data_IF_029341001452
#
_entry.id   IF_029341001452
#
_cell.length_a   1.000
_cell.length_b   1.000
_cell.length_c   1.000
_cell.angle_alpha   90.00
_cell.angle_beta   90.00
_cell.angle_gamma   90.00
#
_symmetry.space_group_name_H-M   'P 1'
#
loop_
_entity.id
_entity.type
_entity.pdbx_description
1 polymer ?
#
# COMPACT_ATOMS: atom_id res chain seq x y z
N UNK A 1 24.49 -19.18 9.40
CA UNK A 1 25.08 -17.90 9.62
C UNK A 1 26.08 -18.28 11.13
N UNK A 2 27.12 -17.17 10.68
CA UNK A 2 28.06 -17.32 11.83
C UNK A 2 28.37 -16.45 12.84
N UNK A 3 28.19 -17.23 14.21
CA UNK A 3 27.98 -16.44 15.73
C UNK A 3 28.77 -15.30 15.64
N UNK A 4 29.72 -15.50 15.23
CA UNK A 4 30.86 -14.40 15.27
C UNK A 4 30.68 -12.97 14.46
N UNK A 5 30.05 -12.98 12.98
CA UNK A 5 29.47 -11.96 12.32
C UNK A 5 28.32 -11.47 13.06
N UNK A 6 27.22 -12.45 13.17
CA UNK A 6 26.12 -11.88 14.16
C UNK A 6 26.45 -11.37 15.33
N UNK A 7 27.28 -11.64 15.92
CA UNK A 7 27.79 -10.51 17.20
C UNK A 7 28.06 -9.16 16.76
N UNK A 8 29.23 -8.69 15.89
CA UNK A 8 29.37 -7.77 15.21
C UNK A 8 28.14 -7.11 14.54
N UNK A 9 27.00 -7.73 13.99
CA UNK A 9 25.92 -6.51 13.54
C UNK A 9 25.22 -6.11 15.32
N UNK A 10 24.95 -7.21 15.94
CA UNK A 10 24.26 -6.83 16.54
C UNK A 10 25.05 -5.65 18.01
N UNK A 11 26.29 -5.61 17.82
CA UNK A 11 26.96 -4.77 18.76
C UNK A 11 27.80 -3.30 17.63
N UNK A 12 27.02 -3.60 16.07
CA UNK A 12 27.47 -2.31 15.47
C UNK A 12 26.48 -0.92 16.50
N UNK A 13 27.07 -0.03 16.53
CA UNK A 13 26.75 1.38 16.89
C UNK A 13 26.03 1.99 15.98
N UNK A 14 25.13 2.85 15.96
CA UNK A 14 24.21 3.90 14.66
C UNK A 14 25.66 5.32 14.78
N UNK A 15 25.22 5.44 13.88
CA UNK A 15 25.83 7.11 13.65
C UNK A 15 24.95 8.10 13.04
N UNK A 16 24.85 8.83 13.77
CA UNK A 16 23.39 10.19 13.78
C UNK A 16 24.32 11.37 13.97
N UNK A 17 24.56 11.75 12.72
CA UNK A 17 24.70 13.76 12.64
C UNK A 17 26.44 13.64 12.94
N UNK A 18 27.17 12.46 12.67
CA UNK A 18 28.11 12.69 12.66
C UNK A 18 28.72 11.93 14.00
N UNK A 19 27.78 11.11 15.13
CA UNK A 19 28.19 10.78 16.35
C UNK A 19 27.82 9.16 16.09
N UNK A 20 28.97 8.38 16.97
CA UNK A 20 28.33 7.11 17.12
C UNK A 20 27.97 7.13 18.39
N UNK A 21 26.71 6.62 18.43
CA UNK A 21 25.85 5.65 19.20
C UNK A 21 26.03 4.06 19.93
N UNK A 22 26.93 3.63 20.78
CA UNK A 22 27.04 2.40 20.86
C UNK A 22 25.44 1.75 21.61
N UNK A 23 25.37 0.34 20.62
CA UNK A 23 23.66 -0.17 21.23
C UNK A 23 24.07 -1.24 22.01
N UNK A 24 23.46 -1.05 23.14
CA UNK A 24 23.88 -1.43 23.87
C UNK A 24 22.79 -2.88 24.28
N UNK A 25 21.68 -2.81 23.70
CA UNK A 25 20.53 -4.13 24.09
C UNK A 25 19.84 -4.41 22.27
N UNK A 26 19.91 -5.36 21.90
CA UNK A 26 18.85 -5.33 20.41
C UNK A 26 19.73 -4.72 19.60
N UNK A 27 19.01 -4.57 18.36
CA UNK A 27 19.65 -4.31 17.14
C UNK A 27 19.65 -2.70 16.98
N UNK A 28 20.13 -1.77 16.45
CA UNK A 28 20.51 0.09 16.02
C UNK A 28 18.56 -0.36 15.39
N UNK A 29 17.93 0.73 15.42
CA UNK A 29 16.62 0.88 15.39
C UNK A 29 17.06 1.60 13.73
N UNK A 30 16.48 1.26 12.62
CA UNK A 30 16.96 1.28 11.36
C UNK A 30 17.83 0.59 10.79
N UNK A 31 18.63 -0.18 10.84
CA UNK A 31 19.47 -1.34 10.60
C UNK A 31 18.81 -2.19 10.07
N UNK A 32 19.85 -2.45 8.79
CA UNK A 32 19.09 -3.34 7.58
C UNK A 32 18.53 -4.37 7.80
N UNK A 33 19.91 -5.52 8.26
CA UNK A 33 19.47 -6.85 8.89
C UNK A 33 18.04 -6.86 10.04
N UNK A 34 17.87 -5.50 10.52
CA UNK A 34 16.90 -5.65 12.03
C UNK A 34 15.65 -6.32 11.81
N UNK A 35 15.15 -6.29 10.66
CA UNK A 35 13.63 -6.60 10.14
C UNK A 35 13.93 -8.53 10.29
N UNK A 36 14.73 -8.49 9.73
CA UNK A 36 15.29 -10.68 9.34
C UNK A 36 15.60 -10.94 10.89
N UNK A 37 16.37 -10.17 11.60
CA UNK A 37 16.75 -10.98 12.70
C UNK A 37 15.46 -11.22 13.77
N UNK A 38 14.56 -10.00 13.92
CA UNK A 38 13.62 -9.63 14.59
C UNK A 38 12.21 -11.08 14.23
N UNK A 39 12.15 -11.09 12.66
CA UNK A 39 11.66 -12.15 12.25
C UNK A 39 12.33 -13.82 12.52
N UNK A 40 13.30 -14.03 12.45
CA UNK A 40 14.16 -15.19 13.40
C UNK A 40 14.01 -15.72 14.74
N UNK A 41 13.88 -14.38 15.81
CA UNK A 41 13.81 -14.30 16.83
C UNK A 41 12.05 -14.72 17.03
N UNK A 42 10.60 -14.31 15.94
CA UNK A 42 9.86 -14.65 16.60
C UNK A 42 9.54 -15.97 15.73
N UNK A 43 10.21 -16.80 14.94
CA UNK A 43 10.27 -18.03 14.39
C UNK A 43 9.29 -18.43 15.34
N UNK A 44 8.48 -19.80 15.18
CA UNK A 44 7.89 -20.57 15.20
C UNK A 44 6.71 -20.41 16.88
N UNK A 45 6.86 -18.94 16.76
CA UNK A 45 5.66 -18.69 17.60
C UNK A 45 4.27 -19.05 17.55
N UNK A 46 3.84 -19.45 15.92
CA UNK A 46 2.78 -20.10 15.21
C UNK A 46 2.60 -21.93 15.73
N UNK A 47 3.52 -22.24 15.57
CA UNK A 47 3.44 -23.60 16.17
C UNK A 47 3.59 -23.62 17.86
N UNK A 48 4.16 -22.87 18.55
CA UNK A 48 3.81 -23.00 20.03
C UNK A 48 2.57 -22.97 20.24
N UNK A 49 1.37 -21.78 19.52
CA UNK A 49 0.20 -21.73 19.99
C UNK A 49 -0.74 -22.73 19.17
N UNK A 50 -0.38 -23.22 18.14
CA UNK A 50 -0.72 -24.57 17.72
C UNK A 50 -0.63 -25.58 18.88
N UNK A 51 0.46 -25.70 18.80
CA UNK A 51 0.74 -27.28 19.99
C UNK A 51 -0.43 -26.77 21.65
N UNK A 52 -0.61 -25.49 21.62
CA UNK A 52 -1.36 -25.45 23.39
C UNK A 52 -3.06 -25.74 22.97
N UNK A 53 -3.07 -25.66 21.46
CA UNK A 53 -4.65 -25.33 20.75
C UNK A 53 -4.81 -25.87 19.42
N UNK A 54 -5.00 -27.29 19.30
CA UNK A 54 -5.04 -27.73 17.62
C UNK A 54 -5.78 -26.89 17.32
N UNK A 55 -5.68 -26.27 15.83
CA UNK A 55 -6.42 -25.44 14.60
C UNK A 55 -7.61 -26.35 14.35
N UNK A 56 -7.36 -27.72 14.69
CA UNK A 56 -8.77 -28.31 13.62
C UNK A 56 -9.04 -29.88 14.11
N UNK A 57 -10.14 -30.01 14.46
CA UNK A 57 -11.16 -31.24 14.78
C UNK A 57 -10.90 -32.51 13.71
N UNK A 58 -10.74 -33.65 14.35
CA UNK A 58 -10.88 -35.01 13.33
C UNK A 58 -11.34 -34.70 11.64
N UNK A 59 -12.08 -33.68 11.90
CA UNK A 59 -13.27 -32.99 11.26
C UNK A 59 -12.78 -31.99 9.95
N UNK A 60 -11.70 -31.48 10.44
CA UNK A 60 -11.56 -29.86 9.94
C UNK A 60 -11.67 -28.88 10.43
N UNK A 61 -12.27 -28.47 11.49
CA UNK A 61 -13.20 -27.39 12.26
C UNK A 61 -12.02 -27.35 13.16
N UNK A 62 -12.05 -25.68 13.04
CA UNK A 62 -10.93 -24.76 14.10
C UNK A 62 -12.71 -24.49 14.95
N UNK A 63 -12.59 -25.49 16.17
CA UNK A 63 -13.77 -25.25 16.89
C UNK A 63 -13.26 -23.81 18.12
N UNK A 64 -11.92 -24.09 18.44
CA UNK A 64 -11.54 -23.08 19.52
C UNK A 64 -11.38 -21.60 18.96
N UNK A 65 -11.58 -21.48 17.23
CA UNK A 65 -11.49 -20.25 16.66
C UNK A 65 -10.09 -19.43 17.26
N UNK A 66 -8.91 -20.25 17.11
CA UNK A 66 -7.52 -19.58 17.25
C UNK A 66 -7.12 -19.79 15.89
N UNK A 67 -6.58 -18.19 15.84
CA UNK A 67 -5.92 -18.01 14.42
C UNK A 67 -5.18 -16.88 14.64
N UNK A 68 -3.83 -17.00 14.57
CA UNK A 68 -2.40 -15.90 14.39
C UNK A 68 -2.26 -15.21 12.89
N UNK A 69 -2.29 -14.03 13.04
CA UNK A 69 -1.97 -13.14 11.96
C UNK A 69 -0.28 -12.38 12.50
N UNK A 70 0.44 -12.48 11.92
CA UNK A 70 1.84 -11.34 12.57
C UNK A 70 2.45 -10.76 11.07
N UNK A 71 3.07 -9.25 11.82
CA UNK A 71 3.42 -8.36 10.62
C UNK A 71 4.59 -8.09 11.95
N UNK A 72 5.66 -7.90 11.30
CA UNK A 72 7.12 -7.86 12.31
C UNK A 72 6.80 -8.24 13.61
N UNK A 73 6.47 -7.35 14.62
CA UNK A 73 6.63 -7.56 16.21
C UNK A 73 5.26 -7.08 16.25
N UNK A 74 4.47 -7.19 15.57
CA UNK A 74 2.60 -6.96 16.01
C UNK A 74 2.17 -7.82 15.39
N UNK A 75 1.26 -8.26 16.24
CA UNK A 75 0.69 -9.61 15.90
C UNK A 75 -0.75 -9.51 16.70
N UNK A 76 -1.93 -10.29 16.15
CA UNK A 76 -2.78 -10.90 16.49
C UNK A 76 -3.40 -11.63 16.69
N UNK A 77 -3.83 -12.43 17.66
CA UNK A 77 -4.93 -13.59 18.07
C UNK A 77 -6.29 -13.61 18.32
N UNK A 78 -6.52 -14.38 17.86
CA UNK A 78 -8.33 -14.94 18.01
C UNK A 78 -8.46 -15.60 18.80
N UNK A 79 -9.58 -15.69 19.49
CA UNK A 79 -10.43 -17.00 20.28
C UNK A 79 -11.28 -16.96 20.24
N UNK A 80 -11.98 -18.04 20.79
CA UNK A 80 -13.41 -18.90 20.64
C UNK A 80 -14.12 -17.94 21.95
N UNK A 81 -13.15 -18.16 22.94
CA UNK A 81 -13.73 -17.36 24.42
C UNK A 81 -12.31 -16.29 24.90
N UNK A 82 -12.04 -15.73 26.18
CA UNK A 82 -11.71 -15.24 26.62
C UNK A 82 -10.71 -15.68 27.33
N UNK A 83 -11.24 -17.09 27.88
CA UNK A 83 -10.61 -18.05 29.01
C UNK A 83 -9.00 -18.42 28.12
N UNK A 84 -9.71 -18.91 26.71
CA UNK A 84 -9.15 -19.36 25.89
C UNK A 84 -7.32 -18.62 25.41
N UNK A 85 -7.95 -17.12 25.33
CA UNK A 85 -6.52 -16.26 24.97
C UNK A 85 -5.85 -16.31 26.35
N UNK A 86 -6.30 -15.89 27.49
CA UNK A 86 -5.75 -15.52 28.78
C UNK A 86 -5.42 -16.33 29.95
N UNK A 87 -5.77 -18.18 29.52
CA UNK A 87 -5.11 -18.84 30.51
C UNK A 87 -4.25 -19.79 30.00
N UNK A 88 -4.18 -20.22 28.80
CA UNK A 88 -3.74 -20.78 27.25
C UNK A 88 -3.01 -20.35 26.82
N UNK A 89 -3.12 -19.32 25.98
CA UNK A 89 -2.02 -18.87 24.83
C UNK A 89 -1.27 -17.79 25.57
N UNK A 90 -1.78 -17.24 26.58
CA UNK A 90 -0.95 -15.84 27.01
C UNK A 90 -0.03 -16.51 27.58
N UNK A 91 0.14 -17.49 28.27
CA UNK A 91 1.50 -18.03 29.03
C UNK A 91 1.75 -19.00 28.09
N UNK A 92 1.50 -19.50 26.94
CA UNK A 92 2.60 -20.32 26.30
C UNK A 92 2.92 -18.86 25.82
N UNK A 93 3.02 -17.79 25.06
CA UNK A 93 3.75 -16.66 24.32
C UNK A 93 4.82 -15.95 25.73
N UNK A 94 4.55 -15.59 26.74
CA UNK A 94 5.49 -15.86 27.62
C UNK A 94 6.58 -16.46 27.64
N UNK A 95 6.11 -17.62 27.89
CA UNK A 95 6.88 -18.96 28.03
C UNK A 95 8.35 -19.04 26.67
N UNK A 96 7.65 -18.95 25.86
CA UNK A 96 7.89 -18.38 24.16
C UNK A 96 9.41 -17.20 24.26
N UNK A 97 8.55 -16.32 24.73
CA UNK A 97 9.54 -15.25 24.95
C UNK A 97 10.27 -15.13 25.44
N UNK A 98 10.77 -15.20 27.12
CA UNK A 98 11.37 -15.71 28.01
C UNK A 98 12.78 -16.72 27.34
N UNK A 99 12.28 -17.58 26.72
CA UNK A 99 13.15 -18.39 26.43
C UNK A 99 14.25 -17.86 25.36
N UNK A 100 13.99 -16.57 24.75
CA UNK A 100 14.57 -15.82 23.91
C UNK A 100 15.17 -14.21 24.69
N UNK A 101 15.01 -14.01 25.85
CA UNK A 101 15.01 -12.59 26.10
C UNK A 101 14.14 -11.64 25.84
N UNK A 102 13.01 -11.89 25.47
CA UNK A 102 12.08 -11.05 25.30
C UNK A 102 10.77 -11.03 26.70
N UNK A 103 10.48 -9.87 26.32
CA UNK A 103 9.01 -9.28 27.32
C UNK A 103 7.97 -9.27 26.47
N UNK A 104 6.92 -9.84 26.92
CA UNK A 104 4.93 -9.16 26.16
C UNK A 104 5.09 -7.55 27.07
N UNK A 105 4.96 -6.90 26.17
CA UNK A 105 4.24 -5.80 26.88
C UNK A 105 2.84 -5.54 27.73
N UNK A 106 3.11 -5.62 28.79
CA UNK A 106 1.56 -5.59 29.14
C UNK A 106 0.60 -4.76 28.78
N UNK A 107 1.03 -2.70 28.89
CA UNK A 107 0.49 -2.04 28.59
C UNK A 107 0.11 -2.14 26.52
N UNK A 108 1.00 -2.98 25.87
CA UNK A 108 0.51 -2.99 24.62
C UNK A 108 -0.87 -4.24 24.18
N UNK A 109 -0.20 -5.33 25.17
CA UNK A 109 -0.97 -6.54 25.31
C UNK A 109 -2.59 -6.37 25.70
N UNK A 110 -3.95 -6.39 25.23
CA UNK A 110 -5.13 -6.21 25.08
C UNK A 110 -5.62 -7.55 24.91
N UNK A 111 -6.52 -8.43 25.42
CA UNK A 111 -7.53 -9.04 25.10
C UNK A 111 -9.10 -7.78 24.88
N UNK A 112 -9.46 -7.88 23.91
CA UNK A 112 -10.45 -7.14 23.34
C UNK A 112 -11.56 -7.73 22.61
N UNK A 113 -12.89 -7.82 22.95
CA UNK A 113 -14.11 -8.63 22.13
C UNK A 113 -14.32 -7.78 20.86
N UNK A 114 -14.06 -8.54 20.19
CA UNK A 114 -15.01 -8.14 18.68
C UNK A 114 -15.89 -6.63 18.66
N UNK A 115 -17.09 -7.11 19.24
CA UNK A 115 -17.48 -5.80 19.13
C UNK A 115 -17.32 -4.39 20.18
N UNK A 116 -16.43 -4.40 20.70
CA UNK A 116 -15.51 -3.48 20.92
C UNK A 116 -14.71 -2.88 19.99
N UNK A 117 -14.16 -3.79 18.73
CA UNK A 117 -13.02 -3.32 17.83
C UNK A 117 -11.83 -3.07 18.95
N UNK A 118 -10.92 -3.41 17.53
CA UNK A 118 -9.35 -3.08 17.73
C UNK A 118 -8.95 -2.36 16.96
N UNK A 119 -7.52 -1.96 16.94
CA UNK A 119 -6.61 -1.23 15.77
C UNK A 119 -5.49 -1.67 15.60
N UNK A 120 -4.92 -2.35 14.56
CA UNK A 120 -3.96 -2.90 13.82
C UNK A 120 -3.90 -2.55 12.43
N UNK A 121 -2.48 -2.07 12.37
CA UNK A 121 -1.58 -1.41 11.49
C UNK A 121 -2.69 -0.40 10.59
N UNK A 122 -2.88 0.62 11.29
CA UNK A 122 -3.45 1.44 11.14
C UNK A 122 -4.93 1.43 10.30
N UNK A 123 -5.74 0.32 10.71
CA UNK A 123 -6.54 -0.16 10.45
C UNK A 123 -7.55 -0.92 11.96
N UNK A 124 -8.70 -0.28 11.68
CA UNK A 124 -9.95 -0.54 12.75
C UNK A 124 -10.83 -1.90 12.10
N UNK A 125 -10.21 -3.03 13.13
CA UNK A 125 -11.17 -4.06 12.75
C UNK A 125 -12.34 -4.15 13.93
N UNK A 126 -13.73 -4.51 13.54
CA UNK A 126 -14.81 -4.64 14.68
C UNK A 126 -16.07 -5.60 13.75
N UNK A 127 -16.85 -5.71 15.01
CA UNK A 127 -18.04 -6.62 14.49
C UNK A 127 -18.92 -5.25 14.59
N UNK A 128 -20.11 -5.08 13.65
CA UNK A 128 -21.16 -4.25 13.50
C UNK A 128 -22.50 -5.42 13.34
N UNK A 129 -23.23 -6.04 14.64
CA UNK A 129 -24.70 -6.88 14.41
C UNK A 129 -24.10 -8.16 13.96
N UNK A 130 -24.11 -8.62 12.85
CA UNK A 130 -23.14 -9.70 12.35
C UNK A 130 -22.59 -9.64 11.31
N UNK A 131 -22.42 -8.34 10.91
CA UNK A 131 -20.91 -8.05 9.31
C UNK A 131 -19.89 -7.63 11.02
N UNK A 132 -18.53 -7.98 10.04
CA UNK A 132 -17.19 -7.72 10.37
C UNK A 132 -16.82 -6.45 9.21
N UNK A 133 -16.20 -5.51 9.81
CA UNK A 133 -15.73 -4.47 8.97
C UNK A 133 -14.23 -3.98 9.82
N UNK A 134 -13.35 -3.61 8.36
CA UNK A 134 -12.06 -3.09 8.46
C UNK A 134 -12.13 -2.14 7.77
N UNK A 135 -11.85 -0.98 8.25
CA UNK A 135 -11.48 0.61 8.10
C UNK A 135 -10.54 1.03 8.19
N UNK A 136 -10.31 2.34 7.78
CA UNK A 136 -9.25 3.54 8.26
C UNK A 136 -9.39 3.65 9.89
N UNK A 137 -8.28 3.34 10.73
CA UNK A 137 -8.67 3.73 11.69
C UNK A 137 -8.54 5.23 12.54
N UNK A 138 -9.08 5.66 13.42
CA UNK A 138 -9.36 7.00 13.93
C UNK A 138 -7.74 7.19 14.18
N UNK A 139 -7.07 6.91 14.86
CA UNK A 139 -5.43 7.51 14.44
C UNK A 139 -4.89 7.75 13.22
N UNK A 140 -4.76 6.51 11.80
CA UNK A 140 -5.03 6.60 11.04
C UNK A 140 -5.09 8.34 10.08
N UNK A 141 -7.07 8.38 10.43
CA UNK A 141 -7.77 9.42 10.12
C UNK A 141 -7.19 10.68 10.75
N UNK A 142 -6.47 10.72 11.37
CA UNK A 142 -5.94 12.07 12.54
C UNK A 142 -4.73 12.46 11.71
N UNK A 143 -3.70 11.72 11.57
CA UNK A 143 -2.24 11.59 11.17
C UNK A 143 -2.55 11.78 9.19
N UNK A 144 -3.37 11.35 8.26
CA UNK A 144 -3.04 12.60 7.12
C UNK A 144 -4.20 13.18 7.38
N UNK A 145 -4.61 13.68 8.06
CA UNK A 145 -5.43 15.62 8.09
C UNK A 145 -4.46 16.04 8.75
N UNK A 146 -3.39 15.84 9.73
CA UNK A 146 -2.52 16.07 10.47
C UNK A 146 -1.16 16.80 9.12
N UNK A 147 -0.82 15.30 8.55
CA UNK A 147 0.37 15.58 7.08
C UNK A 147 -0.74 16.54 6.25
N UNK A 148 -1.72 16.58 6.00
CA UNK A 148 -2.46 17.51 4.81
C UNK A 148 -2.11 19.06 5.15
N UNK A 149 -2.17 19.18 6.77
CA UNK A 149 -2.60 20.69 7.26
C UNK A 149 -1.37 20.98 7.58
N UNK A 150 -0.31 20.57 7.70
CA UNK A 150 1.09 20.66 8.08
C UNK A 150 1.87 21.26 6.42
N UNK A 151 1.43 20.48 5.49
CA UNK A 151 2.02 20.34 4.06
C UNK A 151 0.78 21.32 3.57
N UNK A 152 0.09 21.91 3.75
CA UNK A 152 -0.53 23.16 3.48
C UNK A 152 0.07 24.42 4.09
N UNK A 153 -0.20 24.34 5.37
CA UNK A 153 0.37 25.58 6.37
C UNK A 153 1.88 25.87 5.78
N UNK A 154 2.55 24.79 5.51
CA UNK A 154 4.57 24.84 5.52
C UNK A 154 4.13 25.67 4.06
N UNK A 155 3.32 25.52 3.30
CA UNK A 155 3.02 26.37 1.15
C UNK A 155 2.52 27.11 1.18
N UNK A 156 2.31 28.08 2.28
CA UNK A 156 1.66 29.63 2.08
C UNK A 156 1.69 30.35 0.65
N UNK A 157 2.78 30.43 -0.08
CA UNK A 157 3.17 31.15 -0.77
C UNK A 157 3.58 30.56 -2.24
N UNK A 158 3.59 28.99 -2.03
CA UNK A 158 3.51 28.03 -2.80
C UNK A 158 3.06 28.31 -4.18
N UNK A 159 3.80 28.21 -5.60
CA UNK A 159 3.19 28.11 -6.62
C UNK A 159 1.46 26.71 -6.37
N UNK A 160 0.45 26.81 -7.07
CA UNK A 160 -0.50 25.78 -6.95
C UNK A 160 0.09 24.52 -7.58
N UNK A 161 0.55 24.42 -8.87
CA UNK A 161 0.81 22.87 -9.58
C UNK A 161 1.95 22.82 -8.28
N UNK A 162 3.09 22.94 -7.34
CA UNK A 162 3.85 22.81 -6.68
C UNK A 162 3.05 21.77 -5.71
N UNK A 163 2.22 22.64 -4.99
CA UNK A 163 1.39 22.53 -3.81
C UNK A 163 0.56 20.80 -4.63
N UNK A 164 -0.16 20.87 -5.31
CA UNK A 164 -0.73 19.99 -6.22
C UNK A 164 0.16 18.48 -6.00
N UNK A 165 1.41 19.06 -6.61
CA UNK A 165 2.60 18.02 -6.53
C UNK A 165 3.23 17.09 -5.30
N UNK A 166 3.33 18.01 -3.86
CA UNK A 166 3.67 17.67 -2.63
C UNK A 166 2.03 17.02 -2.17
N UNK A 167 0.94 17.09 -2.76
CA UNK A 167 -0.39 16.96 -1.76
C UNK A 167 -0.63 15.24 -2.75
N UNK A 168 -0.84 15.71 -3.99
CA UNK A 168 -1.36 14.17 -4.44
C UNK A 168 -0.38 12.53 -4.37
N UNK A 169 1.11 12.26 -4.22
CA UNK A 169 1.70 11.54 -3.69
C UNK A 169 1.00 11.33 -2.04
N UNK A 170 0.95 12.04 -1.14
CA UNK A 170 0.35 12.14 -0.18
C UNK A 170 -0.78 11.30 0.00
N UNK A 171 -1.70 11.97 -0.99
CA UNK A 171 -3.41 11.49 -0.72
C UNK A 171 -3.46 9.67 -1.56
N UNK A 172 -2.61 9.89 -2.21
CA UNK A 172 -2.60 8.80 -3.14
C UNK A 172 -1.92 7.53 -2.62
N UNK A 173 -1.06 7.69 -1.89
CA UNK A 173 -0.22 6.66 -1.21
C UNK A 173 -1.18 6.22 0.40
N UNK A 174 -2.03 6.84 1.01
CA UNK A 174 -2.82 6.65 1.71
C UNK A 174 -4.06 6.05 1.39
N UNK A 175 -4.51 6.46 0.24
CA UNK A 175 -5.58 6.00 -0.05
C UNK A 175 -5.43 4.23 -0.73
N UNK A 176 -4.30 4.41 -1.29
CA UNK A 176 -4.10 2.89 -1.91
C UNK A 176 -3.63 2.33 -0.72
N UNK A 177 -2.94 2.68 0.18
CA UNK A 177 -2.91 1.54 1.53
C UNK A 177 -4.25 1.22 2.25
N UNK A 178 -5.10 2.49 1.93
CA UNK A 178 -6.73 1.92 2.39
C UNK A 178 -7.71 1.17 1.49
N UNK A 179 -7.79 1.32 0.16
CA UNK A 179 -8.29 1.09 -1.01
C UNK A 179 -9.11 -0.10 -0.89
N UNK A 180 -8.65 -1.41 0.30
CA UNK A 180 -8.59 -2.50 0.36
C UNK A 180 -9.74 -3.01 1.77
N UNK A 181 -9.74 -2.03 2.13
CA UNK A 181 -11.23 -1.49 3.10
C UNK A 181 -12.44 -1.36 3.21
N UNK A 182 -12.55 -1.21 3.85
CA UNK A 182 -14.35 -0.30 3.74
C UNK A 182 -13.80 1.01 4.47
N UNK A 183 -13.95 1.99 2.87
CA UNK A 183 -13.30 3.25 2.94
C UNK A 183 -13.80 4.62 2.24
N UNK A 184 -14.71 4.11 1.38
CA UNK A 184 -15.15 5.12 0.44
C UNK A 184 -16.24 6.28 1.43
N UNK A 185 -16.78 6.21 2.41
CA UNK A 185 -17.18 7.44 3.30
C UNK A 185 -15.95 8.49 3.93
N UNK A 186 -15.28 7.07 4.27
CA UNK A 186 -13.81 8.45 4.92
C UNK A 186 -13.15 8.72 3.48
N UNK A 187 -12.94 8.39 2.47
CA UNK A 187 -12.26 9.12 1.18
C UNK A 187 -13.22 10.35 1.17
N UNK A 188 -14.45 10.43 0.93
CA UNK A 188 -15.50 11.30 1.00
C UNK A 188 -14.91 12.44 2.17
N UNK A 189 -15.00 12.18 3.50
CA UNK A 189 -14.73 12.85 4.30
C UNK A 189 -13.26 13.35 4.37
N UNK A 190 -12.44 13.08 3.99
CA UNK A 190 -11.02 13.64 3.48
C UNK A 190 -11.01 14.45 2.26
N UNK A 191 -11.60 14.00 1.10
CA UNK A 191 -11.53 15.18 0.34
C UNK A 191 -12.30 15.89 0.56
N UNK A 192 -13.38 16.30 1.25
CA UNK A 192 -14.40 17.35 1.79
C UNK A 192 -12.79 18.36 2.55
N UNK A 193 -12.14 17.22 3.64
CA UNK A 193 -10.82 18.20 4.30
C UNK A 193 -10.32 18.89 3.93
N UNK A 194 -9.67 17.88 2.59
CA UNK A 194 -8.57 18.83 1.84
C UNK A 194 -9.24 20.08 0.94
N UNK A 195 -10.60 20.29 0.70
CA UNK A 195 -11.25 20.86 -0.54
C UNK A 195 -11.04 22.30 0.93
N UNK A 196 -11.26 22.31 1.79
CA UNK A 196 -11.99 23.00 3.17
C UNK A 196 -10.39 23.97 3.21
N UNK A 197 -9.35 22.81 3.45
CA UNK A 197 -8.06 23.58 3.66
C UNK A 197 -7.69 24.41 2.57
N UNK A 198 -7.52 23.72 1.49
CA UNK A 198 -7.04 24.38 0.18
C UNK A 198 -8.24 25.73 -0.65
N UNK A 199 -8.99 25.61 -0.32
CA UNK A 199 -10.18 27.04 -0.18
C UNK A 199 -9.73 28.02 0.76
N UNK A 200 -9.42 27.53 2.06
CA UNK A 200 -9.02 28.45 3.32
C UNK A 200 -7.42 29.18 2.66
N UNK A 201 -6.35 28.33 2.36
CA UNK A 201 -5.19 28.17 1.57
C UNK A 201 -5.14 29.69 0.35
N UNK A 202 -6.53 29.50 -0.45
CA UNK A 202 -6.34 30.44 -1.80
C UNK A 202 -7.11 31.42 -1.17
N UNK A 203 -7.84 31.34 -0.38
CA UNK A 203 -8.53 32.63 0.34
C UNK A 203 -7.62 33.68 0.88
N UNK A 204 -6.86 33.53 1.82
CA UNK A 204 -5.50 34.20 2.54
C UNK A 204 -4.52 34.66 1.56
N UNK A 205 -4.11 34.55 0.31
CA UNK A 205 -3.42 34.66 -0.87
C UNK A 205 -4.09 36.08 -1.18
N UNK A 206 -5.56 35.82 -1.20
CA UNK A 206 -6.46 36.98 -1.92
C UNK A 206 -7.50 37.74 -1.02
N UNK A 207 -6.92 38.63 -0.05
CA UNK A 207 -7.71 39.09 1.03
C UNK A 207 -9.21 39.92 0.27
N UNK A 208 -8.20 41.03 -0.44
CA UNK A 208 -9.30 41.69 -1.29
C UNK A 208 -10.12 41.10 -2.63
N UNK A 209 -9.68 39.99 -2.75
CA UNK A 209 -10.74 39.27 -3.96
C UNK A 209 -12.22 38.30 -3.43
N UNK A 210 -13.07 38.62 -4.79
CA UNK A 210 -14.27 37.97 -4.25
C UNK A 210 -14.01 36.51 -4.30
N UNK A 211 -15.24 35.91 -3.46
CA UNK A 211 -14.99 34.22 -3.43
C UNK A 211 -15.23 33.67 -4.71
N UNK A 212 -15.97 34.20 -6.40
CA UNK A 212 -15.99 33.95 -7.42
C UNK A 212 -14.76 33.95 -8.15
N UNK A 213 -13.87 34.78 -8.00
CA UNK A 213 -12.61 35.36 -8.43
C UNK A 213 -11.58 34.15 -7.66
N UNK A 214 -11.93 33.95 -6.91
CA UNK A 214 -10.81 33.03 -6.21
C UNK A 214 -11.12 31.61 -6.73
N UNK A 215 -12.42 31.38 -6.28
CA UNK A 215 -12.76 30.23 -7.64
C UNK A 215 -12.26 30.10 -8.71
N UNK A 216 -12.50 30.64 -9.70
CA UNK A 216 -12.08 30.88 -11.23
C UNK A 216 -10.94 30.96 -11.40
N UNK A 217 -9.82 31.47 -10.43
CA UNK A 217 -8.21 31.40 -10.56
C UNK A 217 -7.85 29.80 -10.13
N UNK A 218 -8.11 29.00 -9.16
CA UNK A 218 -7.75 27.78 -8.32
C UNK A 218 -8.73 26.69 -8.74
N UNK A 219 -9.84 26.66 -8.93
CA UNK A 219 -10.98 25.32 -9.12
C UNK A 219 -11.63 25.60 -10.07
N UNK A 220 -11.23 24.60 -10.94
CA UNK A 220 -11.53 24.73 -12.50
C UNK A 220 -12.61 23.22 -12.17
N UNK A 221 -13.33 22.45 -13.45
CA UNK A 221 -13.94 21.72 -13.96
C UNK A 221 -13.76 20.89 -14.43
N UNK A 222 -13.31 19.33 -14.30
CA UNK A 222 -12.68 18.26 -14.71
C UNK A 222 -14.04 17.09 -14.86
N UNK A 223 -14.30 16.67 -15.59
CA UNK A 223 -15.40 15.61 -16.22
C UNK A 223 -16.21 15.89 -15.83
N UNK A 224 -17.05 15.42 -14.62
CA UNK A 224 -18.32 15.75 -14.08
C UNK A 224 -17.94 16.96 -12.56
N UNK A 225 -16.55 17.40 -12.73
CA UNK A 225 -16.63 17.87 -11.45
C UNK A 225 -16.21 19.30 -11.36
N UNK A 226 -17.10 20.24 -10.52
CA UNK A 226 -17.05 21.66 -10.48
C UNK A 226 -15.63 21.79 -10.18
N UNK A 227 -15.49 21.78 -9.07
CA UNK A 227 -14.40 22.36 -7.97
C UNK A 227 -12.97 21.44 -7.47
N UNK A 228 -12.35 21.18 -8.64
CA UNK A 228 -11.17 20.46 -8.97
C UNK A 228 -9.83 21.59 -8.49
N UNK A 229 -9.28 21.74 -7.59
CA UNK A 229 -8.62 22.23 -7.33
C UNK A 229 -7.36 22.24 -8.53
N UNK A 230 -6.72 23.00 -9.19
CA UNK A 230 -5.57 23.04 -10.62
C UNK A 230 -5.18 23.88 -10.89
N UNK A 231 -4.17 23.66 -11.62
CA UNK A 231 -3.48 24.78 -12.31
C UNK A 231 -2.85 24.50 -13.51
N UNK A 232 -2.54 25.48 -14.39
CA UNK A 232 -1.91 25.11 -16.15
C UNK A 232 -0.87 25.10 -15.51
N UNK A 233 0.07 24.44 -16.03
CA UNK A 233 1.31 24.03 -16.90
C UNK A 233 1.96 24.62 -17.96
N UNK A 234 2.49 25.70 -18.17
CA UNK A 234 3.19 25.68 -19.76
C UNK A 234 4.40 25.85 -19.14
N UNK A 235 5.07 25.05 -20.17
CA UNK A 235 6.88 24.98 -20.29
C UNK A 235 6.82 25.11 -21.89
N UNK A 236 8.07 26.22 -21.89
CA UNK A 236 8.13 26.68 -23.32
C UNK A 236 8.33 25.26 -24.32
N UNK A 237 7.74 25.44 -25.90
CA UNK A 237 7.67 24.48 -26.59
C UNK A 237 6.98 23.31 -26.49
N UNK A 238 6.04 23.34 -25.26
CA UNK A 238 5.06 22.33 -25.19
C UNK A 238 3.76 22.88 -24.78
N UNK A 239 2.23 21.74 -25.60
CA UNK A 239 1.08 22.32 -24.97
C UNK A 239 0.80 22.18 -23.38
N UNK A 240 0.12 23.16 -23.06
CA UNK A 240 -0.07 23.66 -22.02
C UNK A 240 -1.06 22.06 -21.24
N UNK A 241 -0.41 21.91 -20.29
CA UNK A 241 -0.77 20.85 -19.09
C UNK A 241 -1.62 21.23 -18.20
N UNK A 242 -2.74 20.73 -17.59
CA UNK A 242 -3.54 20.91 -16.46
C UNK A 242 -2.53 19.90 -15.16
N UNK A 243 -2.46 20.63 -14.43
CA UNK A 243 -1.90 19.84 -13.00
C UNK A 243 -3.10 20.03 -12.24
N UNK A 244 -3.53 18.64 -11.59
CA UNK A 244 -5.15 18.53 -10.96
C UNK A 244 -5.04 17.82 -9.85
N UNK A 245 -5.64 18.18 -8.64
CA UNK A 245 -5.83 17.45 -7.31
C UNK A 245 -6.10 16.35 -7.30
N UNK A 246 -5.82 14.79 -6.91
CA UNK A 246 -6.52 13.93 -6.85
C UNK A 246 -7.60 13.89 -6.34
N UNK A 247 -8.73 13.09 -6.45
CA UNK A 247 -9.88 12.54 -5.45
C UNK A 247 -9.86 11.48 -5.53
N UNK A 248 -9.54 11.28 -4.16
CA UNK A 248 -9.14 9.95 -3.40
C UNK A 248 -10.68 8.83 -3.41
N UNK A 249 -11.85 9.99 -3.24
CA UNK A 249 -13.11 9.08 -3.32
C UNK A 249 -13.31 8.46 -4.68
N UNK A 250 -12.88 8.68 -5.99
CA UNK A 250 -12.95 8.12 -7.09
C UNK A 250 -11.81 6.53 -7.13
N UNK A 251 -11.15 6.32 -5.95
CA UNK A 251 -10.08 4.88 -6.65
C UNK A 251 -11.39 4.22 -5.89
N UNK A 252 -11.38 3.18 -6.67
CA UNK A 252 -12.02 1.85 -6.59
C UNK A 252 -11.68 1.10 -5.58
N UNK A 253 -12.81 0.51 -4.63
CA UNK A 253 -12.32 -0.64 -3.69
C UNK A 253 -11.85 -1.80 -4.26
N UNK A 254 -10.67 -2.04 -3.99
CA UNK A 254 -9.55 -3.33 -4.74
C UNK A 254 -9.24 -4.27 -3.66
N UNK A 255 -10.21 -5.49 -3.23
CA UNK A 255 -9.92 -6.22 -2.22
C UNK A 255 -8.43 -7.16 -2.51
N UNK A 256 -8.15 -7.75 -1.22
CA UNK A 256 -6.70 -8.51 -1.70
C UNK A 256 -7.57 -10.14 -1.93
N UNK A 257 -6.72 -10.31 -2.75
CA UNK A 257 -7.42 -11.85 -3.03
C UNK A 257 -5.99 -12.80 -2.03
N UNK A 258 -7.00 -13.43 -1.24
CA UNK A 258 -5.92 -13.91 -0.13
C UNK A 258 -4.83 -15.26 -0.79
N UNK A 259 -3.83 -15.06 -0.25
CA UNK A 259 -2.35 -16.09 -0.43
C UNK A 259 -2.48 -17.25 0.28
N UNK A 260 -2.60 -18.46 -0.13
CA UNK A 260 -2.16 -19.82 0.50
C UNK A 260 -1.44 -19.81 1.56
N UNK A 261 -1.25 -20.07 2.36
CA UNK A 261 -0.60 -19.87 3.63
C UNK A 261 0.57 -20.69 3.80
N UNK A 262 1.12 -21.41 3.19
CA UNK A 262 1.88 -22.40 2.32
C UNK A 262 2.53 -22.23 1.47
N UNK A 263 2.24 -21.22 0.45
CA UNK A 263 3.21 -20.99 -0.98
C UNK A 263 4.05 -20.27 -0.55
N UNK A 264 4.82 -20.36 -1.07
CA UNK A 264 6.56 -19.47 -1.14
C UNK A 264 6.77 -19.10 -2.67
N UNK A 265 6.78 -17.74 -2.95
CA UNK A 265 7.32 -17.45 -4.43
C UNK A 265 8.69 -17.67 -4.83
N UNK A 266 9.30 -18.22 -4.04
CA UNK A 266 10.81 -18.68 -4.14
C UNK A 266 10.95 -20.39 -4.44
N UNK A 267 9.65 -21.20 -4.41
CA UNK A 267 9.75 -22.37 -4.31
C UNK A 267 9.20 -22.82 -5.59
N UNK A 268 9.68 -23.52 -6.23
CA UNK A 268 9.42 -23.62 -7.95
C UNK A 268 8.15 -24.69 -7.57
N UNK A 269 7.67 -25.43 -6.69
CA UNK A 269 6.28 -26.19 -7.00
C UNK A 269 5.10 -25.72 -7.17
N UNK A 270 5.15 -23.74 -6.41
CA UNK A 270 4.60 -23.16 -5.82
C UNK A 270 4.18 -22.19 -7.72
N UNK A 271 5.51 -22.19 -8.32
CA UNK A 271 5.45 -21.36 -9.89
C UNK A 271 4.01 -21.02 -10.68
N UNK A 272 3.00 -22.52 -10.57
CA UNK A 272 2.02 -22.14 -11.61
C UNK A 272 0.75 -21.66 -10.40
N UNK A 273 0.85 -21.33 -9.27
CA UNK A 273 0.05 -21.30 -8.83
C UNK A 273 0.04 -19.73 -8.39
N UNK A 274 1.51 -19.19 -8.75
CA UNK A 274 1.33 -17.67 -8.38
C UNK A 274 1.63 -17.45 -10.10
N UNK A 275 1.43 -17.80 -11.27
CA UNK A 275 1.25 -17.77 -12.34
C UNK A 275 -0.26 -17.51 -12.75
N UNK A 276 -0.79 -18.51 -12.40
CA UNK A 276 -2.37 -18.48 -12.37
C UNK A 276 -2.78 -17.08 -12.36
N UNK A 277 -2.53 -16.39 -9.98
CA UNK A 277 -2.80 -16.02 -9.82
C UNK A 277 -2.43 -14.39 -10.16
N UNK A 278 -1.13 -13.97 -10.65
CA UNK A 278 -0.88 -12.92 -11.43
C UNK A 278 -1.83 -12.56 -12.64
N UNK A 279 -1.91 -13.86 -13.54
CA UNK A 279 -2.57 -14.12 -14.59
C UNK A 279 -4.32 -13.39 -14.46
N UNK A 280 -5.08 -13.80 -13.30
CA UNK A 280 -6.30 -13.60 -12.80
C UNK A 280 -6.11 -12.23 -12.29
N UNK A 281 -4.86 -11.68 -11.92
CA UNK A 281 -5.24 -10.17 -11.36
C UNK A 281 -4.67 -9.53 -12.30
N UNK A 282 -4.10 -9.62 -13.51
CA UNK A 282 -4.14 -8.84 -14.60
C UNK A 282 -5.28 -8.64 -15.24
N UNK A 283 -6.47 -9.77 -15.60
CA UNK A 283 -7.56 -9.66 -16.45
C UNK A 283 -8.29 -9.28 -15.66
N UNK A 284 -8.63 -8.88 -14.25
CA UNK A 284 -9.35 -8.03 -13.74
C UNK A 284 -8.71 -6.75 -13.96
N UNK A 285 -7.96 -6.47 -13.97
CA UNK A 285 -7.35 -4.60 -14.18
C UNK A 285 -7.64 -4.44 -15.45
N UNK A 286 -7.53 -5.83 -16.69
CA UNK A 286 -8.17 -4.96 -17.99
C UNK A 286 -9.52 -5.49 -18.04
N UNK A 287 -10.15 -5.59 -17.24
CA UNK A 287 -11.68 -5.57 -17.05
C UNK A 287 -12.61 -4.10 -17.71
N UNK A 288 -13.35 -4.49 -19.15
CA UNK A 288 -13.61 -4.00 -19.79
C UNK A 288 -13.06 -2.66 -20.61
N UNK A 289 -11.69 -2.96 -20.53
CA UNK A 289 -10.49 -2.56 -22.03
C UNK A 289 -10.60 -4.06 -22.75
N UNK A 290 -11.01 -4.54 -23.49
CA UNK A 290 -11.13 -5.72 -24.44
C UNK A 290 -10.04 -5.59 -25.30
N UNK A 291 -9.63 -4.31 -26.00
CA UNK A 291 -8.46 -4.31 -26.44
C UNK A 291 -7.12 -4.55 -25.88
N UNK A 292 -6.98 -4.31 -24.93
CA UNK A 292 -5.52 -3.60 -24.20
C UNK A 292 -5.98 -5.60 -23.56
N UNK A 293 -7.19 -6.20 -23.21
CA UNK A 293 -6.71 -7.42 -22.79
C UNK A 293 -6.80 -8.56 -23.73
N UNK A 294 -6.73 -8.39 -24.92
CA UNK A 294 -6.50 -8.93 -26.47
C UNK A 294 -4.98 -8.41 -27.03
N UNK A 295 -4.54 -7.48 -26.52
CA UNK A 295 -3.32 -7.51 -26.99
C UNK A 295 -2.24 -8.23 -25.75
N UNK A 296 -2.94 -8.19 -24.45
CA UNK A 296 -2.04 -8.46 -23.36
C UNK A 296 -1.93 -10.38 -23.53
N UNK A 297 -3.37 -10.91 -23.80
CA UNK A 297 -3.10 -12.58 -23.82
C UNK A 297 -2.42 -12.41 -25.52
N UNK A 298 -2.47 -11.70 -26.43
CA UNK A 298 -1.85 -12.21 -27.92
C UNK A 298 -0.17 -12.28 -27.55
N UNK A 299 0.53 -11.69 -26.05
CA UNK A 299 1.81 -11.54 -26.01
C UNK A 299 2.07 -12.93 -24.85
N UNK A 300 1.32 -13.77 -24.73
CA UNK A 300 1.19 -14.45 -23.73
C UNK A 300 1.51 -14.01 -22.17
N UNK A 301 0.88 -13.02 -22.00
CA UNK A 301 1.25 -12.20 -20.73
C UNK A 301 2.94 -11.42 -20.59
N UNK A 302 3.40 -11.50 -21.44
CA UNK A 302 5.54 -11.36 -21.60
C UNK A 302 5.07 -9.96 -22.11
N UNK A 303 6.05 -8.89 -22.32
CA UNK A 303 7.00 -7.72 -22.62
C UNK A 303 7.64 -8.43 -23.75
N UNK A 304 7.56 -8.25 -25.10
CA UNK A 304 7.99 -8.57 -26.24
C UNK A 304 9.91 -8.03 -26.21
N UNK A 305 10.38 -7.63 -25.38
CA UNK A 305 11.63 -6.65 -24.97
C UNK A 305 12.27 -7.17 -24.57
N UNK A 306 11.57 -7.75 -22.95
CA UNK A 306 12.48 -8.18 -22.20
C UNK A 306 12.36 -9.73 -21.71
N UNK A 307 11.41 -10.21 -22.45
CA UNK A 307 10.57 -11.53 -22.30
C UNK A 307 9.89 -11.91 -20.70
N UNK A 308 9.97 -10.96 -19.99
CA UNK A 308 9.64 -10.85 -18.28
C UNK A 308 7.93 -10.83 -18.72
N UNK A 309 7.31 -11.40 -17.90
CA UNK A 309 5.86 -10.71 -17.15
C UNK A 309 5.49 -9.71 -16.83
N UNK A 310 4.39 -9.67 -17.63
CA UNK A 310 3.93 -7.50 -17.40
C UNK A 310 2.53 -8.24 -16.73
N UNK A 311 2.76 -7.93 -15.17
CA UNK A 311 1.59 -8.04 -13.84
C UNK A 311 0.91 -7.01 -14.13
N UNK A 312 -0.07 -6.93 -13.00
CA UNK A 312 -1.16 -5.70 -12.74
C UNK A 312 -0.87 -4.43 -12.36
N UNK A 313 0.51 -4.71 -11.37
CA UNK A 313 0.85 -3.31 -10.68
C UNK A 313 2.18 -2.94 -11.39
N UNK A 314 2.70 -3.59 -12.74
CA UNK A 314 3.89 -3.02 -13.35
C UNK A 314 3.12 -1.83 -13.91
N UNK A 315 4.07 -1.03 -14.02
CA UNK A 315 3.79 0.14 -15.11
C UNK A 315 4.24 -0.07 -16.30
N UNK A 316 3.31 -0.22 -17.34
CA UNK A 316 3.41 -0.51 -18.56
C UNK A 316 2.87 0.46 -20.04
N UNK A 317 3.17 0.73 -21.22
CA UNK A 317 2.73 1.00 -22.08
C UNK A 317 2.43 0.52 -23.20
N UNK A 318 1.11 0.75 -24.27
CA UNK A 318 1.19 0.66 -25.46
C UNK A 318 2.03 1.36 -26.57
N UNK A 319 2.78 0.07 -27.47
CA UNK A 319 3.77 0.82 -28.19
C UNK A 319 3.12 0.62 -29.38
N UNK A 320 3.34 1.26 -30.48
CA UNK A 320 3.05 1.23 -31.95
C UNK A 320 3.96 0.70 -32.64
N UNK A 321 4.18 -0.66 -33.02
CA UNK A 321 5.17 -0.95 -33.77
C UNK A 321 5.49 0.02 -35.12
N UNK A 322 4.56 -0.22 -35.85
CA UNK A 322 4.69 0.93 -36.90
C UNK A 322 4.41 1.89 -36.46
N UNK A 323 4.84 3.30 -36.41
CA UNK A 323 4.78 4.51 -35.95
C UNK A 323 3.09 4.73 -36.55
N UNK A 324 2.33 5.90 -35.76
CA UNK A 324 1.55 6.75 -36.59
C UNK A 324 1.60 7.81 -37.50
N UNK A 325 2.96 8.17 -37.53
CA UNK A 325 3.80 9.32 -38.90
C UNK A 325 4.11 8.13 -39.99
N UNK A 326 4.45 6.87 -39.50
CA UNK A 326 4.82 6.20 -40.61
C UNK A 326 3.40 4.95 -41.77
N UNK A 327 2.20 5.99 -41.19
CA UNK A 327 0.85 4.95 -41.55
C UNK A 327 0.28 4.12 -40.98
N UNK A 328 0.73 3.75 -39.59
CA UNK A 328 0.65 2.90 -38.65
C UNK A 328 -0.46 2.84 -38.14
N UNK A 329 -1.88 1.89 -37.95
CA UNK A 329 -3.14 2.17 -37.39
C UNK A 329 -3.01 1.42 -35.57
N UNK A 330 -4.05 1.90 -35.51
CA UNK A 330 -4.60 0.84 -33.91
C UNK A 330 -4.90 -0.16 -33.85
N UNK A 331 -4.49 -0.69 -35.03
CA UNK A 331 -4.94 -2.44 -35.12
C UNK A 331 -3.91 -3.01 -34.24
N UNK A 332 -4.85 -4.37 -33.66
CA UNK A 332 -4.09 -4.92 -32.57
C UNK A 332 -2.48 -5.82 -33.07
N UNK A 333 -2.35 -5.88 -34.11
CA UNK A 333 -1.82 -6.79 -34.73
C UNK A 333 -0.32 -5.21 -34.66
N UNK A 334 -0.65 -4.18 -34.90
CA UNK A 334 0.42 -2.89 -35.00
C UNK A 334 0.75 -2.74 -33.08
N UNK A 335 -0.14 -3.26 -32.35
CA UNK A 335 0.36 -2.72 -30.85
C UNK A 335 1.01 -4.04 -30.19
N UNK A 336 1.70 -3.70 -29.38
CA UNK A 336 2.42 -4.40 -28.07
C UNK A 336 2.65 -3.79 -26.66
N UNK A 337 2.59 -4.01 -25.77
CA UNK A 337 2.20 -4.10 -24.44
C UNK A 337 3.78 -3.88 -24.11
N UNK A 338 4.29 -3.08 -23.53
CA UNK A 338 5.72 -3.05 -22.92
C UNK A 338 5.60 -2.89 -21.56
N UNK A 339 6.77 -3.40 -20.80
CA UNK A 339 7.05 -2.56 -19.64
C UNK A 339 7.53 -0.76 -19.97
N UNK A 340 7.45 0.10 -19.09
CA UNK A 340 7.46 1.33 -19.53
C UNK A 340 8.97 1.86 -19.39
N UNK A 341 10.13 0.61 -18.34
CA UNK A 341 11.33 1.59 -18.83
C UNK A 341 11.69 0.62 -20.59
N UNK A 342 11.13 -0.73 -20.90
CA UNK A 342 11.51 -1.22 -21.94
C UNK A 342 10.67 -0.41 -23.45
N UNK A 343 9.74 0.10 -22.94
CA UNK A 343 9.04 1.09 -24.03
C UNK A 343 10.17 2.51 -24.21
N UNK A 344 10.90 2.81 -22.99
CA UNK A 344 11.77 4.40 -23.35
C UNK A 344 13.23 3.36 -24.22
N UNK A 345 12.94 2.42 -23.96
CA UNK A 345 14.60 1.78 -24.33
C UNK A 345 14.26 1.54 -26.13
N UNK A 346 13.50 1.12 -26.35
CA UNK A 346 13.18 1.57 -28.26
C UNK A 346 13.12 2.59 -28.92
N UNK A 347 13.29 4.05 -27.88
CA UNK A 347 12.57 5.17 -28.34
C UNK A 347 14.29 5.67 -28.24
N UNK A 348 15.12 5.00 -27.75
CA UNK A 348 16.26 5.58 -27.39
C UNK A 348 17.41 5.01 -28.13
N UNK A 349 17.42 3.68 -28.74
CA UNK A 349 18.20 2.81 -29.18
C UNK A 349 17.51 2.13 -30.74
N UNK A 350 16.12 3.01 -31.46
CA UNK A 350 15.80 2.62 -32.38
C UNK A 350 15.41 1.46 -32.93
N UNK A 351 15.18 0.50 -32.08
CA UNK A 351 14.64 -1.00 -31.95
C UNK A 351 13.67 -0.93 -32.27
N UNK A 352 13.38 -1.57 -33.72
CA UNK A 352 12.60 -2.24 -34.47
C UNK A 352 11.80 -3.51 -33.97
N UNK A 353 10.37 -3.28 -33.06
CA UNK A 353 9.69 -4.43 -32.47
C UNK A 353 9.21 -5.13 -34.09
N UNK A 354 9.76 -6.48 -33.93
CA UNK A 354 8.98 -7.40 -35.31
C UNK A 354 7.39 -7.86 -35.09
#
# INVERSE_FOLDING_TARGET
MEKAILRKWLKSGVVDKGNLFTTEKGTPQGGIISPTLANMTLDGLEAVIQGVIPRTTRRGQNVAKVNFVRYADDFIITGGTKEILENEIKPAIVEFFKSRGLKLSEEKTKITHITEGFDFLGQNVKLYGKKLFIKPSAKSIKSIKGKIRETVNGNKQAKTENLIRILNPILRGWANYHRHVVSSKIFNSIDKYVWERLWQWSKRRHPNKSSKWVKNKYFHSYQARNWVFSAKISEAGKPEKWSRLINISSINIQRHTKIKAESNPFDPIWEEYFDKRLKSLMEKSLKGREKLTAIWKKQNGKCPICNNKIAYDDEWDIHHKIRKVDGGGDNINNLAMLHINCHRQIHSHDFKLK
#
